data_IF_406602420345
#
_entry.id   IF_406602420345
#
_cell.length_a   1.000
_cell.length_b   1.000
_cell.length_c   1.000
_cell.angle_alpha   90.00
_cell.angle_beta   90.00
_cell.angle_gamma   90.00
#
_symmetry.space_group_name_H-M   'P 1'
#
loop_
_entity.id
_entity.type
_entity.pdbx_description
1 polymer ?
#
# COMPACT_ATOMS: atom_id res chain seq x y z
N UNK A 1 13.34 17.91 -6.21
CA UNK A 1 13.74 17.06 -4.99
C UNK A 1 13.85 17.62 -3.56
N UNK A 2 12.95 17.37 -2.73
CA UNK A 2 13.57 17.88 -1.60
C UNK A 2 14.45 17.15 -0.53
N UNK A 3 15.48 17.80 0.04
CA UNK A 3 16.51 17.24 0.88
C UNK A 3 15.71 17.62 2.33
N UNK A 4 15.81 17.43 3.38
CA UNK A 4 15.27 17.87 4.91
C UNK A 4 15.07 16.43 6.04
N UNK A 5 15.41 17.48 7.35
CA UNK A 5 14.87 15.60 8.43
C UNK A 5 13.39 15.54 8.18
N UNK A 6 12.94 16.36 8.22
CA UNK A 6 11.52 16.56 7.96
C UNK A 6 10.38 17.34 7.38
N UNK A 7 9.61 16.76 6.18
CA UNK A 7 8.89 17.28 5.21
C UNK A 7 7.31 17.16 5.41
N UNK A 8 6.59 18.21 5.35
CA UNK A 8 5.20 18.09 5.07
C UNK A 8 4.67 18.99 3.84
N UNK A 9 4.40 17.91 3.23
CA UNK A 9 3.44 18.07 1.48
C UNK A 9 1.66 18.17 1.77
N UNK A 10 1.28 19.20 1.18
CA UNK A 10 -0.26 19.63 0.99
C UNK A 10 -0.51 19.99 0.19
N UNK A 11 -1.06 19.02 -1.51
CA UNK A 11 -1.36 19.67 -2.31
C UNK A 11 -2.72 19.71 -2.79
N UNK A 12 -3.16 19.93 -3.81
CA UNK A 12 -4.46 19.98 -3.96
C UNK A 12 -4.44 20.52 -5.60
N UNK A 13 -4.83 19.22 -6.53
CA UNK A 13 -4.62 19.71 -8.51
C UNK A 13 -4.49 18.12 -9.36
N UNK A 14 -4.53 18.48 -10.19
CA UNK A 14 -4.69 17.47 -11.53
C UNK A 14 -3.52 16.54 -11.07
N UNK A 15 -2.55 17.18 -10.81
CA UNK A 15 -1.22 15.92 -11.29
C UNK A 15 -0.17 16.61 -10.11
N UNK A 16 0.33 15.71 -9.34
CA UNK A 16 1.49 15.71 -8.18
C UNK A 16 2.36 14.83 -8.30
N UNK A 17 3.60 14.92 -8.37
CA UNK A 17 4.99 14.22 -8.86
C UNK A 17 5.78 15.14 -7.47
N UNK A 18 6.11 14.19 -6.42
CA UNK A 18 6.62 14.52 -4.76
C UNK A 18 8.13 13.34 -5.09
N UNK A 19 9.09 13.60 -4.78
CA UNK A 19 10.65 13.52 -4.59
C UNK A 19 10.85 13.06 -3.60
N UNK A 20 11.30 13.02 -2.62
CA UNK A 20 11.97 13.27 -1.40
C UNK A 20 13.08 12.49 -0.34
N UNK A 21 13.90 12.81 -0.36
CA UNK A 21 14.73 12.52 0.63
C UNK A 21 14.65 12.64 2.36
N UNK A 22 14.70 12.31 3.38
CA UNK A 22 14.82 12.84 4.61
C UNK A 22 14.39 11.99 5.79
N UNK A 23 14.44 12.03 7.05
CA UNK A 23 13.86 11.48 8.05
C UNK A 23 12.68 11.27 8.24
N UNK A 24 11.42 11.79 7.91
CA UNK A 24 10.23 11.74 7.92
C UNK A 24 9.23 12.52 7.11
N UNK A 25 8.28 11.91 6.80
CA UNK A 25 7.99 12.68 5.35
C UNK A 25 6.48 12.31 5.87
N UNK A 26 5.39 13.63 5.89
CA UNK A 26 3.86 13.43 6.17
C UNK A 26 3.37 14.39 4.79
N UNK A 27 2.91 13.55 3.96
CA UNK A 27 1.89 14.08 2.05
C UNK A 27 0.64 13.86 2.05
N UNK A 28 -0.28 14.81 2.01
CA UNK A 28 -1.34 14.82 1.60
C UNK A 28 -1.80 15.53 0.23
N UNK A 29 -2.42 14.82 -0.81
CA UNK A 29 -2.95 15.26 -2.01
C UNK A 29 -4.63 14.75 -1.99
N UNK A 30 -4.80 15.61 -2.82
CA UNK A 30 -6.17 15.66 -3.60
C UNK A 30 -6.04 15.90 -4.82
N UNK A 31 -6.29 14.97 -5.82
CA UNK A 31 -6.07 15.13 -6.94
C UNK A 31 -6.05 13.94 -7.98
N UNK A 32 -6.41 14.07 -9.29
CA UNK A 32 -6.35 12.98 -10.17
C UNK A 32 -5.06 11.99 -10.58
N UNK A 33 -3.91 12.28 -10.34
CA UNK A 33 -2.61 11.92 -10.69
C UNK A 33 -1.70 12.10 -9.98
N UNK A 34 -1.05 10.92 -8.83
CA UNK A 34 0.07 11.32 -7.39
C UNK A 34 1.16 10.08 -8.16
N UNK A 35 2.59 10.49 -8.01
CA UNK A 35 3.61 9.72 -8.80
C UNK A 35 4.19 10.61 -7.33
N UNK A 36 4.74 9.36 -5.93
CA UNK A 36 5.78 9.55 -4.76
C UNK A 36 6.76 8.67 -4.97
N UNK A 37 7.88 9.24 -4.62
CA UNK A 37 8.95 8.40 -3.94
C UNK A 37 9.77 8.99 -3.23
N UNK A 38 9.26 8.39 -1.96
CA UNK A 38 10.59 8.60 -0.48
C UNK A 38 11.59 7.44 -0.62
N UNK A 39 12.46 8.06 0.16
CA UNK A 39 13.80 7.28 1.04
C UNK A 39 13.69 8.27 1.77
N UNK A 40 13.31 7.27 3.82
CA UNK A 40 13.27 7.90 4.59
C UNK A 40 12.72 6.86 6.06
N UNK A 41 12.99 7.73 7.03
CA UNK A 41 13.05 6.37 8.53
C UNK A 41 11.30 6.23 8.20
N UNK A 42 10.64 7.39 8.34
CA UNK A 42 8.81 7.22 8.29
C UNK A 42 8.89 8.01 7.12
N UNK A 43 7.65 7.22 6.87
CA UNK A 43 6.38 7.98 5.39
C UNK A 43 4.64 7.87 6.37
N UNK A 44 4.04 8.76 6.21
CA UNK A 44 2.58 8.97 6.48
C UNK A 44 1.87 9.49 4.82
N UNK A 45 1.38 8.89 4.43
CA UNK A 45 0.85 9.64 3.30
C UNK A 45 -0.85 8.97 3.00
N UNK A 46 -1.51 10.06 3.10
CA UNK A 46 -2.63 9.74 2.42
C UNK A 46 -2.84 10.51 1.21
N UNK A 47 -3.96 9.90 0.35
CA UNK A 47 -3.92 10.50 -1.30
C UNK A 47 -5.35 9.89 -1.53
N UNK A 48 -6.54 11.03 -1.97
CA UNK A 48 -7.70 11.33 -2.29
C UNK A 48 -8.23 11.93 -3.83
N UNK A 49 -8.56 10.58 -4.47
CA UNK A 49 -9.04 11.33 -5.99
C UNK A 49 -10.30 11.95 -5.58
N UNK A 50 -10.77 13.08 -6.74
CA UNK A 50 -11.94 13.91 -6.93
C UNK A 50 -12.49 12.82 -7.45
N UNK A 51 -14.09 12.54 -7.00
CA UNK A 51 -14.91 11.59 -7.33
C UNK A 51 -13.98 10.10 -7.39
N UNK A 52 -13.63 9.57 -6.05
CA UNK A 52 -12.36 8.34 -6.86
C UNK A 52 -11.51 8.19 -8.27
N UNK A 53 -10.91 9.40 -8.91
CA UNK A 53 -11.02 9.32 -10.05
C UNK A 53 -8.98 8.94 -10.03
N UNK A 54 -8.67 9.06 -8.83
CA UNK A 54 -7.34 9.26 -8.67
C UNK A 54 -6.34 7.37 -9.15
N UNK A 55 -5.38 7.88 -10.32
CA UNK A 55 -4.39 7.21 -10.40
C UNK A 55 -3.23 7.41 -9.99
N UNK A 56 -3.09 6.32 -8.72
CA UNK A 56 -1.93 6.59 -7.56
C UNK A 56 -0.35 5.24 -8.16
N UNK A 57 0.79 5.73 -7.58
CA UNK A 57 2.00 5.02 -7.52
C UNK A 57 3.14 5.82 -6.57
N UNK A 58 2.82 4.52 -5.71
CA UNK A 58 3.98 5.12 -4.40
C UNK A 58 4.66 4.07 -4.38
N UNK A 59 6.35 5.10 -4.19
CA UNK A 59 7.51 3.57 -4.12
C UNK A 59 7.96 4.43 -2.99
N UNK A 60 8.37 3.78 -1.40
CA UNK A 60 9.03 3.69 -0.66
C UNK A 60 9.98 2.90 -0.45
N UNK A 61 11.40 3.43 0.12
CA UNK A 61 12.33 2.90 0.73
C UNK A 61 12.42 3.30 2.44
N UNK A 62 12.00 2.43 3.75
CA UNK A 62 11.76 3.12 5.18
C UNK A 62 11.90 1.95 6.11
N UNK A 63 11.81 2.69 7.44
CA UNK A 63 11.83 1.79 8.59
C UNK A 63 10.31 1.50 8.34
N UNK A 64 9.43 2.60 8.32
CA UNK A 64 7.98 2.57 9.15
C UNK A 64 7.14 3.42 7.39
N UNK A 65 5.80 2.42 7.14
CA UNK A 65 4.83 3.31 6.07
C UNK A 65 3.83 3.11 6.61
N UNK A 66 2.93 4.13 6.82
CA UNK A 66 1.34 4.28 6.22
C UNK A 66 0.73 5.24 5.70
N UNK A 67 -0.03 4.15 4.93
CA UNK A 67 -0.41 4.60 3.25
C UNK A 67 -1.44 4.82 3.47
N UNK A 68 -2.83 5.50 3.12
CA UNK A 68 -3.87 5.43 2.70
C UNK A 68 -4.12 5.91 1.57
N UNK A 69 -4.91 5.19 0.67
CA UNK A 69 -5.15 5.85 -0.71
C UNK A 69 -6.73 5.22 -1.10
N UNK A 70 -7.54 6.84 -1.68
CA UNK A 70 -9.03 6.18 -2.19
C UNK A 70 -8.78 6.35 -3.82
N UNK A 71 -9.10 5.97 -4.68
CA UNK A 71 -9.10 5.59 -6.32
C UNK A 71 -9.32 4.94 -6.80
N UNK A 72 -9.21 4.77 -8.38
CA UNK A 72 -9.61 4.28 -9.68
C UNK A 72 -8.21 2.76 -9.24
N UNK A 73 -7.36 3.57 -9.76
CA UNK A 73 -5.68 2.37 -9.60
C UNK A 73 -4.57 3.02 -8.56
N UNK A 74 -4.49 2.37 -7.93
CA UNK A 74 -3.60 2.45 -6.76
C UNK A 74 -2.36 1.27 -6.52
N UNK A 75 -0.66 1.68 -6.94
CA UNK A 75 -0.07 0.54 -6.97
C UNK A 75 0.89 1.48 -5.81
N UNK A 76 1.31 0.11 -5.28
CA UNK A 76 2.25 0.47 -3.99
C UNK A 76 3.28 -0.80 -3.99
N UNK A 77 4.67 0.05 -3.97
CA UNK A 77 5.81 -0.71 -3.73
C UNK A 77 6.75 -0.13 -2.58
N UNK A 78 6.39 -1.48 -1.66
CA UNK A 78 7.40 -0.82 0.03
C UNK A 78 8.43 -1.62 0.20
N UNK A 79 10.17 -1.41 0.82
CA UNK A 79 10.70 -1.57 1.33
C UNK A 79 11.01 -1.16 3.04
N UNK A 80 10.90 -2.11 3.86
CA UNK A 80 10.68 -1.41 5.07
C UNK A 80 10.80 -2.58 6.02
N UNK A 81 11.08 -2.13 7.42
CA UNK A 81 10.56 -3.29 8.53
C UNK A 81 8.91 -3.14 8.73
N UNK A 82 7.88 -2.17 8.80
CA UNK A 82 6.63 -2.13 9.08
C UNK A 82 5.96 -1.17 7.81
N UNK A 83 4.85 -2.07 7.71
CA UNK A 83 3.93 -1.44 6.57
C UNK A 83 2.49 -1.65 7.19
N UNK A 84 1.76 -0.25 7.11
CA UNK A 84 0.47 -0.28 7.28
C UNK A 84 -0.20 0.44 5.75
N UNK A 85 -1.02 -0.71 5.27
CA UNK A 85 -1.68 -0.14 4.26
C UNK A 85 -3.05 -0.18 3.97
N UNK A 86 -3.40 0.62 3.81
CA UNK A 86 -5.37 1.08 3.62
C UNK A 86 -5.42 1.21 2.17
N UNK A 87 -6.62 0.87 1.60
CA UNK A 87 -6.84 1.23 -0.08
C UNK A 87 -8.19 1.11 -0.35
N UNK A 88 -8.98 2.18 -1.16
CA UNK A 88 -10.38 1.59 -1.29
C UNK A 88 -10.13 2.27 -2.90
N UNK A 89 -10.59 1.32 -3.86
CA UNK A 89 -10.42 1.90 -5.27
C UNK A 89 -10.81 0.58 -6.21
N UNK A 90 -11.16 0.55 -7.04
CA UNK A 90 -11.25 -0.33 -8.33
C UNK A 90 -9.84 -1.77 -8.07
N UNK A 91 -8.53 -1.17 -8.58
CA UNK A 91 -7.97 -2.04 -8.57
C UNK A 91 -6.32 -1.73 -7.58
N UNK A 92 -5.82 -2.10 -7.38
CA UNK A 92 -5.08 -1.94 -6.55
C UNK A 92 -3.73 -3.07 -6.37
N UNK A 93 -2.74 -2.76 -6.66
CA UNK A 93 -1.06 -4.01 -6.61
C UNK A 93 -0.36 -2.85 -5.62
N UNK A 94 0.12 -4.39 -4.79
CA UNK A 94 0.62 -4.31 -3.89
C UNK A 94 2.04 -4.89 -3.62
N UNK A 95 3.01 -4.33 -4.01
CA UNK A 95 4.58 -5.32 -3.52
C UNK A 95 4.84 -4.86 -2.05
N UNK A 96 5.15 -5.65 -1.42
CA UNK A 96 6.22 -4.82 -0.51
C UNK A 96 6.79 -6.15 0.42
N UNK A 97 8.23 -5.81 0.52
CA UNK A 97 9.34 -6.27 0.82
C UNK A 97 9.61 -5.82 2.80
N UNK A 98 9.88 -6.42 3.81
CA UNK A 98 9.87 -6.18 4.98
C UNK A 98 9.60 -6.93 6.25
N UNK A 99 9.66 -6.64 7.81
CA UNK A 99 9.50 -7.89 8.62
C UNK A 99 7.62 -8.29 8.79
N UNK A 100 6.93 -6.74 8.85
CA UNK A 100 5.62 -7.01 9.45
C UNK A 100 4.53 -5.86 8.49
N UNK A 101 3.88 -6.31 7.54
CA UNK A 101 2.55 -5.80 6.85
C UNK A 101 1.18 -6.40 7.53
N UNK A 102 0.43 -5.15 7.57
CA UNK A 102 -1.23 -5.02 7.72
C UNK A 102 -1.66 -4.24 6.20
N UNK A 103 -1.80 -4.95 5.33
CA UNK A 103 -2.87 -4.93 4.52
C UNK A 103 -4.17 -5.00 4.83
N UNK A 104 -5.26 -3.44 4.73
CA UNK A 104 -6.72 -3.52 4.65
C UNK A 104 -7.48 -3.09 3.35
N UNK A 105 -7.88 -3.95 2.19
CA UNK A 105 -8.22 -3.71 0.69
C UNK A 105 -10.28 -3.73 0.67
N UNK A 106 -10.56 -2.46 0.29
CA UNK A 106 -11.83 -2.51 -0.28
C UNK A 106 -11.74 -2.30 -1.79
N UNK A 107 -11.99 -3.30 -2.90
CA UNK A 107 -12.17 -2.97 -4.45
C UNK A 107 -12.20 -4.01 -5.49
N UNK A 108 -12.51 -3.95 -6.62
CA UNK A 108 -12.73 -4.90 -7.16
C UNK A 108 -11.72 -6.11 -7.19
N UNK A 109 -10.72 -5.67 -8.00
CA UNK A 109 -9.38 -6.40 -8.42
C UNK A 109 -8.01 -6.28 -7.33
N UNK A 110 -7.79 -7.24 -6.37
CA UNK A 110 -6.62 -6.79 -5.94
C UNK A 110 -5.11 -7.79 -6.48
N UNK A 111 -4.29 -7.40 -6.73
CA UNK A 111 -3.00 -8.46 -6.46
C UNK A 111 -2.39 -7.86 -5.38
N UNK A 112 -1.60 -8.80 -4.82
CA UNK A 112 -0.64 -8.69 -3.31
C UNK A 112 0.35 -9.68 -3.62
N UNK A 113 1.68 -8.90 -3.44
CA UNK A 113 2.96 -9.41 -3.10
C UNK A 113 3.53 -8.94 -2.28
N UNK A 114 4.15 -10.05 -0.96
CA UNK A 114 4.26 -10.18 0.06
C UNK A 114 5.73 -10.92 0.64
N UNK A 115 7.26 -10.35 0.70
CA UNK A 115 8.03 -10.72 1.25
C UNK A 115 8.08 -10.39 2.45
N UNK A 116 8.02 -11.44 3.55
CA UNK A 116 8.21 -10.71 5.14
C UNK A 116 8.17 -11.88 5.88
N UNK A 117 8.35 -11.35 7.96
CA UNK A 117 7.75 -12.42 8.13
C UNK A 117 6.79 -12.74 8.81
N UNK A 118 5.71 -11.21 9.23
CA UNK A 118 4.72 -11.57 9.44
C UNK A 118 3.99 -11.04 8.50
N UNK A 119 2.75 -11.36 8.65
CA UNK A 119 1.62 -10.64 7.38
C UNK A 119 0.22 -10.67 8.22
N UNK A 120 -0.52 -9.57 8.23
CA UNK A 120 -2.48 -9.61 8.19
C UNK A 120 -2.86 -8.91 6.73
N UNK A 121 -3.32 -9.88 6.15
CA UNK A 121 -4.24 -9.27 4.76
C UNK A 121 -5.94 -9.55 5.21
N UNK A 122 -6.55 -8.25 5.25
CA UNK A 122 -8.05 -8.00 5.18
C UNK A 122 -8.79 -7.59 3.44
N UNK A 123 -8.84 -8.19 2.63
CA UNK A 123 -9.67 -7.63 1.46
C UNK A 123 -10.78 -7.93 1.24
N UNK A 124 -12.05 -7.21 0.75
CA UNK A 124 -13.05 -6.88 0.39
C UNK A 124 -13.11 -6.91 -1.02
N UNK A 125 -13.54 -7.79 -1.96
CA UNK A 125 -13.39 -7.36 -3.52
C UNK A 125 -14.63 -8.39 -4.05
N UNK A 126 -13.87 -8.39 -5.52
CA UNK A 126 -14.55 -9.16 -6.63
C UNK A 126 -13.40 -10.17 -6.78
N UNK A 127 -12.28 -10.16 -7.62
CA UNK A 127 -11.33 -10.92 -7.88
C UNK A 127 -9.88 -10.28 -6.70
N UNK A 128 -8.91 -11.68 -6.00
CA UNK A 128 -7.84 -11.21 -5.48
C UNK A 128 -6.69 -12.34 -5.97
N UNK A 129 -5.73 -12.01 -6.51
CA UNK A 129 -4.17 -12.46 -6.34
C UNK A 129 -3.49 -12.48 -5.47
N UNK A 130 -3.32 -13.43 -4.30
CA UNK A 130 -2.56 -13.36 -3.29
C UNK A 130 -1.52 -14.16 -3.25
N UNK A 131 0.03 -13.63 -2.67
CA UNK A 131 1.36 -14.02 -2.78
C UNK A 131 2.28 -13.92 -1.65
N UNK A 132 2.49 -14.73 -1.00
CA UNK A 132 2.77 -14.69 0.07
C UNK A 132 4.11 -15.48 0.40
N UNK A 133 5.69 -15.03 1.10
CA UNK A 133 6.50 -15.65 1.50
C UNK A 133 7.07 -15.41 2.72
N UNK A 134 6.65 -15.72 3.76
CA UNK A 134 6.91 -15.61 4.77
C UNK A 134 6.58 -16.28 6.37
N UNK A 135 7.35 -16.01 7.79
CA UNK A 135 6.79 -17.18 9.16
C UNK A 135 5.41 -17.10 9.28
N UNK A 136 4.82 -16.09 9.17
CA UNK A 136 3.39 -16.18 9.70
C UNK A 136 2.30 -15.01 8.74
N UNK A 137 1.10 -15.69 8.13
CA UNK A 137 0.35 -14.86 7.14
C UNK A 137 -1.20 -15.18 8.22
N UNK A 138 -1.51 -14.19 8.21
CA UNK A 138 -3.12 -14.50 8.60
C UNK A 138 -3.94 -13.58 7.57
N UNK A 139 -4.53 -14.12 6.98
CA UNK A 139 -5.58 -13.61 5.20
C UNK A 139 -7.13 -14.14 5.59
N UNK A 140 -7.73 -13.24 5.28
CA UNK A 140 -9.64 -12.86 5.37
C UNK A 140 -9.78 -12.36 4.21
N UNK A 141 -10.75 -13.12 3.48
CA UNK A 141 -11.16 -12.55 1.97
C UNK A 141 -12.51 -12.55 2.14
N UNK A 142 -13.00 -11.67 1.78
CA UNK A 142 -14.37 -11.40 1.42
C UNK A 142 -14.83 -11.24 0.08
N UNK A 143 -14.87 -12.23 -1.08
CA UNK A 143 -14.99 -11.91 -2.82
C UNK A 143 -15.69 -13.57 -3.33
N UNK A 144 -15.33 -12.98 -4.64
CA UNK A 144 -15.95 -14.36 -5.69
C UNK A 144 -15.10 -14.83 -5.83
N UNK A 145 -13.79 -14.64 -6.27
CA UNK A 145 -12.50 -15.41 -6.80
C UNK A 145 -11.18 -14.89 -6.13
N UNK A 146 -10.39 -16.10 -5.38
CA UNK A 146 -9.53 -16.17 -5.00
C UNK A 146 -8.19 -16.60 -5.24
N UNK A 147 -7.27 -16.38 -5.88
CA UNK A 147 -6.07 -17.37 -5.76
C UNK A 147 -5.10 -17.08 -4.44
N UNK A 148 -4.49 -17.75 -4.13
CA UNK A 148 -3.14 -17.93 -2.73
C UNK A 148 -2.34 -18.62 -3.26
N UNK A 149 -0.92 -18.08 -2.96
CA UNK A 149 0.12 -19.25 -2.98
C UNK A 149 0.79 -18.58 -1.58
N UNK A 150 0.95 -19.36 -0.81
CA UNK A 150 2.08 -19.23 0.32
C UNK A 150 3.25 -20.45 0.63
N UNK A 151 4.02 -19.62 0.85
CA UNK A 151 5.48 -20.34 1.05
C UNK A 151 5.71 -19.81 2.94
N UNK A 152 5.31 -20.65 3.74
CA UNK A 152 5.90 -20.31 5.20
C UNK A 152 5.35 -21.31 6.24
N UNK A 153 5.67 -20.66 7.38
CA UNK A 153 5.69 -22.26 8.55
C UNK A 153 4.28 -22.41 9.28
N UNK A 154 3.71 -20.93 9.40
CA UNK A 154 2.16 -20.98 9.67
C UNK A 154 1.17 -19.99 8.89
N UNK A 155 0.11 -20.26 8.21
CA UNK A 155 -0.89 -19.47 7.42
C UNK A 155 -2.33 -20.05 8.12
N UNK A 156 -3.65 -19.05 8.30
CA UNK A 156 -4.15 -18.77 8.33
C UNK A 156 -5.10 -18.00 7.63
N UNK A 157 -5.87 -18.85 6.63
CA UNK A 157 -6.79 -18.45 5.42
C UNK A 157 -8.37 -18.49 5.92
N UNK A 158 -9.39 -17.57 5.92
CA UNK A 158 -10.73 -17.47 6.17
C UNK A 158 -11.03 -16.77 4.70
N UNK A 159 -12.08 -17.71 4.31
CA UNK A 159 -12.59 -17.19 2.22
C UNK A 159 -14.45 -17.20 3.21
N UNK A 160 -14.75 -15.60 2.82
CA UNK A 160 -16.37 -15.49 2.69
C UNK A 160 -16.81 -14.72 1.50
#
# INVERSE_FOLDING_TARGET
MLRGLKAKIMLRGLKAEIVLRGLKAKIMLKGLKAKIMLRGLNAKIMLKGWKAQLKAKVMLRGLKAKITLRGLRLKIMLRGLKAKVMLRGLKAEIMLRGLKAEIMLSGLNAKIMLKGWKAKIMLRGLKAEIMLRGLKAKTMLRGLEAKIMLRGLKAEIMLR
#
